data_IF_497941630838
#
_entry.id   IF_497941630838
#
_cell.length_a   1.000
_cell.length_b   1.000
_cell.length_c   1.000
_cell.angle_alpha   90.00
_cell.angle_beta   90.00
_cell.angle_gamma   90.00
#
_symmetry.space_group_name_H-M   'P 1'
#
loop_
_entity.id
_entity.type
_entity.pdbx_description
1 polymer ?
#
# COMPACT_ATOMS: atom_id res chain seq x y z
N UNK A 1 -0.80 -12.97 -18.27
CA UNK A 1 -1.44 -11.11 -18.31
C UNK A 1 -0.55 -10.87 -16.94
N UNK A 2 0.00 -9.54 -17.25
CA UNK A 2 0.17 -8.88 -16.15
C UNK A 2 -0.77 -8.70 -14.66
N UNK A 3 -0.52 -8.06 -13.73
CA UNK A 3 -1.37 -7.81 -12.50
C UNK A 3 -1.93 -6.11 -13.14
N UNK A 4 -3.09 -5.74 -12.34
CA UNK A 4 -3.40 -4.42 -12.52
C UNK A 4 -4.11 -4.28 -10.89
N UNK A 5 -3.53 -3.20 -10.91
CA UNK A 5 -4.51 -2.28 -9.83
C UNK A 5 -5.49 -0.88 -9.91
N UNK A 6 -6.34 -0.55 -9.27
CA UNK A 6 -7.07 -0.15 -9.57
C UNK A 6 -6.98 0.83 -8.26
N UNK A 7 -6.57 2.24 -8.49
CA UNK A 7 -6.26 3.39 -7.04
C UNK A 7 -8.15 3.71 -6.88
N UNK A 8 -8.14 3.58 -5.21
CA UNK A 8 -8.97 3.81 -5.06
C UNK A 8 -9.48 5.08 -4.06
N UNK A 9 -8.24 5.68 -3.85
CA UNK A 9 -7.83 7.00 -3.51
C UNK A 9 -7.30 6.70 -2.03
N UNK A 10 -6.53 7.69 -1.89
CA UNK A 10 -5.41 7.70 -0.05
C UNK A 10 -4.72 6.81 -0.61
N UNK A 11 -4.63 5.55 -0.23
CA UNK A 11 -3.35 4.59 -0.10
C UNK A 11 -4.22 3.19 -0.28
N UNK A 12 -5.31 3.21 -1.15
CA UNK A 12 -6.05 2.05 -1.55
C UNK A 12 -6.08 1.71 -2.91
N UNK A 13 -5.84 0.44 -2.72
CA UNK A 13 -6.28 -0.27 -4.06
C UNK A 13 -6.62 -1.24 -3.94
N UNK A 14 -7.87 -1.87 -4.96
CA UNK A 14 -7.96 -3.53 -5.55
C UNK A 14 -7.35 -3.92 -6.46
N UNK A 15 -6.80 -5.08 -6.41
CA UNK A 15 -6.21 -5.61 -7.82
C UNK A 15 -6.60 -7.09 -8.14
N UNK A 16 -6.07 -7.35 -9.29
CA UNK A 16 -6.16 -8.85 -9.76
C UNK A 16 -4.76 -9.39 -10.66
N UNK A 17 -4.32 -10.39 -9.82
CA UNK A 17 -3.03 -11.05 -10.49
C UNK A 17 -3.54 -11.62 -11.68
N UNK A 18 -2.01 -11.54 -12.43
CA UNK A 18 -2.29 -12.34 -13.71
C UNK A 18 -2.98 -13.87 -13.74
N UNK A 19 -2.40 -14.54 -12.62
CA UNK A 19 -3.59 -15.95 -12.18
C UNK A 19 -4.89 -15.52 -11.84
N UNK A 20 -5.41 -14.37 -11.75
CA UNK A 20 -6.66 -13.98 -11.72
C UNK A 20 -7.38 -13.77 -10.20
N UNK A 21 -6.01 -13.51 -9.31
CA UNK A 21 -6.73 -13.57 -8.05
C UNK A 21 -7.11 -12.12 -7.54
N UNK A 22 -7.76 -11.76 -6.96
CA UNK A 22 -8.38 -10.50 -6.22
C UNK A 22 -7.70 -10.38 -4.95
N UNK A 23 -7.15 -9.11 -4.67
CA UNK A 23 -6.58 -8.32 -4.09
C UNK A 23 -6.93 -7.16 -3.46
N UNK A 24 -6.73 -6.84 -2.05
CA UNK A 24 -6.82 -5.17 -1.33
C UNK A 24 -5.73 -5.04 -1.05
N UNK A 25 -5.05 -3.60 -1.09
CA UNK A 25 -4.05 -3.58 -0.22
C UNK A 25 -4.32 -2.37 0.48
N UNK A 26 -4.26 -2.24 2.07
CA UNK A 26 -4.81 -0.83 2.70
C UNK A 26 -6.39 -0.34 2.65
N UNK A 27 -7.33 -1.41 2.93
CA UNK A 27 -8.55 -1.16 2.28
C UNK A 27 -9.58 0.01 3.29
N UNK A 28 -9.58 1.02 3.10
CA UNK A 28 -10.63 1.67 3.12
C UNK A 28 -11.47 2.51 1.90
N UNK A 29 -12.83 1.90 2.12
CA UNK A 29 -14.18 1.98 1.41
C UNK A 29 -15.03 3.06 1.99
N UNK A 30 -16.00 2.74 2.39
CA UNK A 30 -16.74 3.40 3.48
C UNK A 30 -15.87 4.75 4.09
N UNK A 31 -16.51 5.80 3.54
CA UNK A 31 -15.78 6.93 5.15
C UNK A 31 -14.91 7.80 4.01
N UNK A 32 -14.24 6.71 3.13
CA UNK A 32 -13.02 7.46 2.24
C UNK A 32 -13.71 8.47 1.41
N UNK A 33 -13.24 9.84 1.30
CA UNK A 33 -13.67 10.67 0.14
C UNK A 33 -13.20 11.00 -1.09
N UNK A 34 -12.60 10.17 -1.43
CA UNK A 34 -12.04 9.99 -2.80
C UNK A 34 -12.36 8.48 -3.45
N UNK A 35 -13.20 7.16 -2.56
CA UNK A 35 -13.38 6.38 -3.07
C UNK A 35 -14.72 6.22 -4.11
N UNK A 36 -14.63 6.08 -5.17
CA UNK A 36 -15.70 6.24 -6.10
C UNK A 36 -16.89 5.27 -5.42
N UNK A 37 -17.87 5.69 -5.69
CA UNK A 37 -19.34 5.20 -5.15
C UNK A 37 -19.29 3.39 -5.63
N UNK A 38 -19.24 3.63 -6.79
CA UNK A 38 -18.92 1.70 -7.38
C UNK A 38 -17.92 0.72 -6.86
N UNK A 39 -17.15 1.36 -5.84
CA UNK A 39 -15.88 1.11 -4.87
C UNK A 39 -16.31 1.16 -3.61
N UNK A 40 -17.56 1.64 -3.17
CA UNK A 40 -17.78 1.67 -1.95
C UNK A 40 -17.99 0.28 -1.33
N UNK A 41 -18.47 -0.52 -1.82
CA UNK A 41 -19.22 -1.52 -1.47
C UNK A 41 -17.89 -2.59 -1.46
N UNK A 42 -17.78 -3.56 -0.44
CA UNK A 42 -16.45 -4.26 -0.40
C UNK A 42 -17.39 -5.61 -1.43
N UNK A 43 -15.58 -6.14 -2.26
CA UNK A 43 -15.87 -7.14 -3.17
C UNK A 43 -14.65 -8.31 -2.50
N UNK A 44 -15.47 -9.87 -2.65
CA UNK A 44 -14.83 -10.78 -2.45
C UNK A 44 -13.23 -10.92 -2.74
N UNK A 45 -12.38 -10.99 -1.98
CA UNK A 45 -10.80 -11.19 -1.87
C UNK A 45 -10.14 -12.46 -2.02
N UNK A 46 -9.28 -12.42 -2.19
CA UNK A 46 -8.44 -13.31 -2.04
C UNK A 46 -7.41 -13.28 -1.20
N UNK A 47 -7.01 -12.18 -0.88
CA UNK A 47 -5.96 -11.43 -0.53
C UNK A 47 -6.34 -9.93 0.15
N UNK A 48 -5.84 -9.71 1.21
CA UNK A 48 -6.01 -8.53 1.94
C UNK A 48 -4.49 -7.69 2.30
N UNK A 49 -3.88 -6.89 1.28
CA UNK A 49 -2.35 -6.48 2.70
C UNK A 49 -2.29 -5.43 3.15
N UNK A 50 -1.87 -5.74 4.37
CA UNK A 50 -1.84 -4.24 5.53
C UNK A 50 -0.26 -3.61 5.42
N UNK A 51 -0.22 -2.58 5.49
CA UNK A 51 1.24 -1.33 5.47
C UNK A 51 0.72 -1.32 7.14
N UNK A 52 0.32 -0.72 7.76
CA UNK A 52 -0.14 -0.39 9.39
C UNK A 52 -1.60 -0.53 9.55
N UNK A 53 -1.65 -0.08 10.85
CA UNK A 53 -3.05 0.11 11.27
C UNK A 53 -3.51 1.31 11.67
N UNK A 54 -3.51 2.61 10.89
CA UNK A 54 -4.09 3.56 11.61
C UNK A 54 -5.57 3.57 10.21
N UNK A 55 -6.56 3.89 10.79
CA UNK A 55 -8.04 3.67 10.50
C UNK A 55 -8.22 4.05 8.81
N UNK A 56 -7.24 5.06 8.35
CA UNK A 56 -7.46 4.88 7.05
C UNK A 56 -6.68 3.93 5.88
N UNK A 57 -6.45 3.02 6.62
CA UNK A 57 -5.24 1.91 5.89
C UNK A 57 -6.32 0.39 6.03
N UNK A 58 -6.99 0.35 7.33
CA UNK A 58 -7.69 -0.88 7.94
C UNK A 58 -9.43 -0.67 8.07
N UNK A 59 -9.81 0.45 7.83
CA UNK A 59 -11.01 0.67 8.32
C UNK A 59 -12.33 -0.73 7.98
N UNK A 60 -11.79 -1.36 6.34
CA UNK A 60 -12.64 -1.92 6.25
C UNK A 60 -12.34 -3.17 5.39
N UNK A 61 -10.91 -3.43 6.30
CA UNK A 61 -10.63 -5.06 6.15
C UNK A 61 -11.56 -6.13 6.72
N UNK A 62 -12.57 -5.47 7.81
CA UNK A 62 -13.61 -6.72 7.94
C UNK A 62 -14.74 -6.77 7.39
N UNK A 63 -14.67 -5.86 6.15
CA UNK A 63 -16.05 -5.34 5.80
C UNK A 63 -15.60 -6.49 4.29
N UNK A 64 -14.46 -6.70 3.78
CA UNK A 64 -13.52 -7.06 2.70
C UNK A 64 -13.97 -8.93 3.26
N UNK A 65 -13.14 -8.99 4.45
CA UNK A 65 -13.35 -10.05 4.81
C UNK A 65 -14.05 -11.17 5.29
N UNK A 66 -15.09 -10.69 5.21
CA UNK A 66 -16.81 -10.53 5.14
C UNK A 66 -16.88 -11.19 3.65
N UNK A 67 -16.74 -10.89 3.22
CA UNK A 67 -17.44 -11.58 1.24
C UNK A 67 -16.79 -13.19 1.40
N UNK A 68 -16.08 -13.26 2.45
CA UNK A 68 -15.88 -14.76 1.66
C UNK A 68 -15.08 -15.76 2.78
N UNK A 69 -14.07 -14.38 3.13
CA UNK A 69 -12.87 -14.78 4.22
C UNK A 69 -11.86 -15.08 3.23
N UNK A 70 -10.49 -14.43 3.86
CA UNK A 70 -9.35 -14.23 2.61
C UNK A 70 -7.89 -14.47 3.84
N UNK A 71 -6.57 -15.12 3.27
CA UNK A 71 -5.79 -14.35 4.47
C UNK A 71 -5.55 -12.81 4.38
N UNK A 72 -5.41 -12.40 5.64
CA UNK A 72 -4.73 -10.98 5.90
C UNK A 72 -3.17 -11.08 5.99
N UNK A 73 -2.73 -10.47 5.28
CA UNK A 73 -1.08 -10.02 5.54
C UNK A 73 -0.93 -9.16 5.57
N UNK A 74 0.40 -9.12 6.95
CA UNK A 74 0.84 -7.47 7.61
C UNK A 74 1.57 -7.25 8.56
N UNK A 75 1.98 -7.01 8.92
CA UNK A 75 2.61 -7.17 10.55
C UNK A 75 2.33 -8.02 11.74
N UNK A 76 2.73 -8.60 12.12
CA UNK A 76 2.80 -9.30 12.92
C UNK A 76 1.66 -8.94 14.40
N UNK A 77 2.03 -8.19 15.03
CA UNK A 77 0.94 -7.06 16.00
C UNK A 77 -0.42 -7.26 15.63
N UNK A 78 -0.21 -5.98 14.56
CA UNK A 78 -1.10 -5.90 13.84
C UNK A 78 -2.64 -6.70 13.19
N UNK A 79 -2.14 -7.98 12.52
CA UNK A 79 -3.01 -8.83 11.94
C UNK A 79 -3.41 -9.67 13.23
N UNK A 80 -2.31 -9.79 14.66
CA UNK A 80 -3.17 -10.44 15.52
C UNK A 80 -3.92 -9.48 16.13
N UNK A 81 -3.46 -8.29 16.48
CA UNK A 81 -4.63 -7.49 17.04
C UNK A 81 -6.04 -7.44 16.50
N UNK A 82 -6.17 -7.46 14.91
CA UNK A 82 -7.23 -7.65 14.47
C UNK A 82 -8.28 -8.83 14.13
N UNK A 83 -7.63 -9.94 14.42
CA UNK A 83 -7.92 -11.61 14.63
C UNK A 83 -8.16 -11.38 15.64
N UNK A 84 -8.04 -11.00 17.10
CA UNK A 84 -8.32 -11.18 18.70
C UNK A 84 -9.78 -10.12 19.01
N UNK A 85 -9.60 -8.98 18.05
CA UNK A 85 -10.91 -8.17 18.40
C UNK A 85 -12.02 -8.07 17.83
N UNK A 86 -11.99 -8.62 16.15
CA UNK A 86 -12.64 -8.80 15.16
C UNK A 86 -13.41 -10.39 14.46
N UNK A 87 -12.11 -10.80 15.14
CA UNK A 87 -12.54 -12.35 14.84
C UNK A 87 -12.80 -13.23 14.24
N UNK A 88 -11.49 -13.23 12.98
CA UNK A 88 -11.16 -13.66 11.62
C UNK A 88 -10.76 -14.81 11.89
N UNK A 89 -10.64 -15.98 10.50
CA UNK A 89 -10.29 -17.37 11.35
C UNK A 89 -8.44 -18.00 11.54
N UNK A 90 -7.98 -18.51 12.24
CA UNK A 90 -6.53 -18.37 12.62
C UNK A 90 -6.18 -18.74 11.48
N UNK A 91 -6.28 -19.25 10.58
CA UNK A 91 -6.08 -19.93 9.13
C UNK A 91 -5.67 -18.82 8.21
N UNK A 92 -6.33 -17.86 8.60
CA UNK A 92 -6.06 -16.55 7.57
C UNK A 92 -5.45 -15.76 8.25
N UNK A 93 -4.89 -15.87 9.37
CA UNK A 93 -4.21 -15.09 9.92
C UNK A 93 -2.25 -14.92 8.99
N UNK A 94 -2.40 -13.97 8.41
CA UNK A 94 -0.84 -14.06 7.56
C UNK A 94 0.19 -13.14 8.08
N UNK A 95 -0.33 -13.20 9.20
CA UNK A 95 1.28 -11.84 10.03
C UNK A 95 2.26 -12.46 9.97
N UNK A 96 3.21 -11.29 9.76
CA UNK A 96 4.39 -11.03 9.56
C UNK A 96 5.27 -10.42 9.98
N UNK A 97 6.70 -10.29 9.96
CA UNK A 97 7.68 -9.54 10.29
C UNK A 97 8.47 -8.94 9.22
N UNK A 98 9.05 -7.98 9.81
CA UNK A 98 9.85 -7.24 8.57
C UNK A 98 11.19 -7.86 7.90
N UNK A 99 11.22 -8.33 5.92
CA UNK A 99 12.32 -8.69 5.62
C UNK A 99 11.25 -10.58 5.66
N UNK A 100 10.23 -10.41 5.95
CA UNK A 100 9.57 -11.93 6.16
C UNK A 100 9.25 -11.69 4.11
N UNK A 101 9.02 -13.27 3.04
CA UNK A 101 8.10 -12.78 2.77
C UNK A 101 7.33 -14.44 2.54
N UNK A 102 5.64 -14.32 2.09
CA UNK A 102 5.38 -15.10 2.18
C UNK A 102 4.44 -15.31 0.94
N UNK A 103 3.95 -16.58 0.37
CA UNK A 103 3.24 -16.75 -1.14
C UNK A 103 2.05 -17.11 -0.34
N UNK A 104 0.94 -16.27 -0.89
CA UNK A 104 -0.30 -16.48 -0.94
C UNK A 104 -1.21 -16.56 -2.14
N UNK A 105 -0.48 -18.06 -2.52
CA UNK A 105 -0.85 -18.86 -3.38
C UNK A 105 -0.67 -17.99 -5.02
N UNK A 106 0.08 -17.47 -5.09
CA UNK A 106 0.74 -17.10 -6.41
C UNK A 106 0.92 -15.65 -6.01
N UNK A 107 0.50 -15.01 -5.18
CA UNK A 107 0.67 -13.70 -4.80
C UNK A 107 1.75 -13.84 -3.60
N UNK A 108 3.23 -13.27 -3.52
CA UNK A 108 3.97 -13.15 -2.86
C UNK A 108 4.08 -11.90 -1.84
N UNK A 109 4.21 -11.37 -0.78
CA UNK A 109 3.91 -10.86 0.43
C UNK A 109 5.30 -10.33 0.87
N UNK A 110 6.35 -9.46 0.66
CA UNK A 110 7.39 -9.00 1.22
C UNK A 110 7.13 -7.98 2.51
N UNK A 111 7.16 -7.78 3.54
CA UNK A 111 7.05 -6.79 4.36
C UNK A 111 8.84 -6.11 4.35
N UNK A 112 8.78 -4.99 4.09
CA UNK A 112 10.12 -3.89 4.41
C UNK A 112 9.70 -2.94 5.78
N UNK A 113 11.12 -2.05 5.63
CA UNK A 113 11.26 -1.00 6.89
C UNK A 113 10.01 0.20 6.02
N UNK A 114 9.11 0.50 7.03
CA UNK A 114 9.01 2.39 6.76
C UNK A 114 9.23 2.82 8.11
N UNK A 115 8.97 4.54 7.64
CA UNK A 115 9.04 5.64 9.11
C UNK A 115 8.54 5.99 9.14
N UNK A 116 7.01 5.30 10.39
CA UNK A 116 5.95 5.94 10.59
C UNK A 116 5.38 5.18 11.83
N UNK A 117 4.39 5.10 11.99
CA UNK A 117 3.61 4.83 13.79
C UNK A 117 2.73 3.97 13.16
N UNK A 118 2.12 3.13 14.12
CA UNK A 118 0.86 2.21 13.79
C UNK A 118 -0.19 2.10 15.27
N UNK A 119 -0.96 2.25 15.06
CA UNK A 119 -1.81 2.12 16.10
C UNK A 119 -3.26 1.37 15.43
N UNK A 120 -3.91 0.91 16.53
CA UNK A 120 -5.41 0.31 16.23
C UNK A 120 -6.15 0.61 17.28
N UNK A 121 -7.40 0.99 16.81
CA UNK A 121 -8.39 1.74 17.68
C UNK A 121 -8.02 2.88 18.16
N UNK A 122 -8.37 4.03 17.72
CA UNK A 122 -8.06 5.46 18.58
C UNK A 122 -8.83 5.75 19.56
N UNK A 123 -8.34 6.48 20.37
CA UNK A 123 -6.80 6.83 20.34
C UNK A 123 -5.61 5.37 20.83
N UNK A 124 -4.83 5.34 19.76
CA UNK A 124 -4.30 3.87 19.27
C UNK A 124 -3.92 2.81 21.05
N UNK A 125 -4.37 1.80 20.01
CA UNK A 125 -3.57 0.58 20.91
C UNK A 125 -1.76 0.53 19.69
N UNK A 126 -1.36 0.11 20.27
CA UNK A 126 0.01 0.30 19.68
C UNK A 126 0.56 -1.21 18.81
N UNK A 127 0.26 -1.09 17.70
CA UNK A 127 -0.10 -1.90 16.47
C UNK A 127 1.15 -2.93 15.72
N UNK A 128 2.34 -3.07 16.45
CA UNK A 128 3.17 -3.52 15.90
C UNK A 128 4.42 -1.98 14.96
N UNK A 129 5.51 -2.35 14.17
CA UNK A 129 5.72 -1.16 13.68
C UNK A 129 5.17 -1.23 12.27
N UNK A 130 5.60 0.04 11.49
CA UNK A 130 4.57 -0.28 10.15
C UNK A 130 5.66 -0.54 9.26
N UNK A 131 5.14 -0.52 7.77
CA UNK A 131 5.65 -1.63 6.86
C UNK A 131 5.45 -1.03 5.41
N UNK A 132 6.26 -1.36 4.62
CA UNK A 132 6.26 -1.14 3.15
C UNK A 132 5.81 -2.72 2.50
N UNK A 133 4.70 -3.15 1.75
CA UNK A 133 4.60 -4.01 1.06
C UNK A 133 5.48 -4.18 -0.53
N UNK A 134 6.51 -5.32 -0.62
CA UNK A 134 6.91 -5.78 -1.94
C UNK A 134 5.54 -6.57 -2.29
N UNK A 135 4.74 -6.39 -3.05
CA UNK A 135 4.31 -7.72 -3.85
C UNK A 135 4.87 -7.96 -5.20
N UNK A 136 4.84 -9.60 -5.05
CA UNK A 136 5.43 -10.05 -6.49
C UNK A 136 4.64 -11.08 -7.01
N UNK A 137 4.19 -11.06 -8.08
CA UNK A 137 3.16 -11.61 -9.17
C UNK A 137 3.87 -12.91 -9.56
N UNK A 138 2.79 -13.55 -10.29
CA UNK A 138 3.30 -14.71 -10.98
C UNK A 138 4.32 -14.78 -11.86
N UNK A 139 4.04 -13.97 -12.91
CA UNK A 139 5.00 -13.57 -14.14
C UNK A 139 6.40 -13.10 -13.45
N UNK A 140 6.48 -12.87 -12.08
CA UNK A 140 7.63 -12.04 -11.56
C UNK A 140 7.73 -10.67 -11.37
N UNK A 141 6.69 -9.92 -11.77
CA UNK A 141 6.25 -8.32 -11.44
C UNK A 141 6.18 -8.04 -10.13
N UNK A 142 7.16 -7.03 -9.94
CA UNK A 142 6.76 -6.51 -8.31
C UNK A 142 6.01 -4.86 -8.50
N UNK A 143 5.26 -4.83 -6.98
CA UNK A 143 4.45 -3.65 -7.02
C UNK A 143 5.79 -3.35 -5.86
N UNK A 144 6.08 -2.28 -5.27
CA UNK A 144 6.56 -1.46 -4.33
C UNK A 144 5.31 -0.67 -3.52
N UNK A 145 4.80 -1.03 -2.79
CA UNK A 145 3.87 -0.07 -1.97
C UNK A 145 4.53 0.54 -0.36
N UNK A 146 4.90 1.81 -0.14
CA UNK A 146 5.44 2.40 0.42
C UNK A 146 4.97 2.29 1.72
N UNK A 147 3.51 2.38 1.92
CA UNK A 147 2.84 2.38 2.96
C UNK A 147 2.56 4.17 3.54
N UNK A 148 2.40 4.87 4.37
CA UNK A 148 3.14 5.36 5.25
C UNK A 148 4.33 5.74 5.34
N UNK A 149 4.99 7.15 5.04
CA UNK A 149 6.38 6.54 5.58
C UNK A 149 6.94 8.27 5.28
N UNK A 150 7.80 8.51 5.90
CA UNK A 150 9.22 9.52 5.31
C UNK A 150 10.04 9.03 4.63
N UNK A 151 10.77 9.93 4.17
CA UNK A 151 12.17 8.95 3.21
C UNK A 151 13.35 8.61 4.28
N UNK A 152 13.68 7.47 3.89
CA UNK A 152 14.84 6.95 4.77
C UNK A 152 15.62 5.95 3.79
N UNK A 153 17.35 6.01 4.24
CA UNK A 153 18.10 5.67 3.75
C UNK A 153 18.25 4.22 3.16
N UNK A 154 17.44 3.50 3.70
CA UNK A 154 17.16 1.60 3.10
C UNK A 154 16.03 1.70 2.11
N UNK A 155 15.58 3.02 2.07
CA UNK A 155 14.84 2.73 0.72
C UNK A 155 15.90 2.45 -0.68
N UNK A 156 16.80 2.49 -0.57
CA UNK A 156 18.13 1.83 -1.26
C UNK A 156 18.49 0.47 -1.37
N UNK A 157 18.53 -0.26 -0.42
CA UNK A 157 18.39 -1.15 0.13
C UNK A 157 17.08 -2.27 -0.63
N UNK A 158 16.04 -1.72 -0.38
CA UNK A 158 14.56 -1.95 -1.15
C UNK A 158 15.06 -2.11 -2.68
N UNK A 159 15.10 -0.86 -3.32
CA UNK A 159 15.44 -1.09 -4.66
C UNK A 159 16.56 -1.58 -4.95
N UNK A 160 17.58 -1.61 -4.53
CA UNK A 160 18.76 -2.83 -4.96
C UNK A 160 18.21 -4.56 -5.31
N UNK A 161 17.32 -5.03 -3.95
CA UNK A 161 16.80 -6.15 -3.19
C UNK A 161 15.79 -6.83 -4.24
N UNK A 162 14.48 -6.08 -4.35
CA UNK A 162 13.51 -5.78 -4.98
C UNK A 162 13.29 -5.70 -6.73
N UNK A 163 14.03 -4.59 -6.63
CA UNK A 163 13.33 -4.07 -8.26
C UNK A 163 12.21 -4.15 -8.50
N UNK A 164 11.58 -3.03 -7.52
CA UNK A 164 9.97 -2.86 -8.12
C UNK A 164 10.03 -2.19 -9.27
N UNK A 165 8.92 -3.01 -10.25
CA UNK A 165 8.54 -2.91 -11.80
C UNK A 165 7.48 -1.08 -11.21
N UNK A 166 6.83 -1.45 -10.38
CA UNK A 166 6.01 -0.15 -9.92
C UNK A 166 6.20 0.07 -8.60
N UNK A 167 6.21 1.44 -8.38
CA UNK A 167 6.42 2.04 -7.23
C UNK A 167 5.60 2.74 -6.76
N UNK A 168 4.36 2.57 -5.26
CA UNK A 168 3.41 3.84 -5.07
C UNK A 168 3.60 4.29 -3.97
N UNK A 169 4.09 5.47 -4.10
CA UNK A 169 4.65 6.29 -2.80
C UNK A 169 3.52 7.43 -2.59
N UNK A 170 3.77 7.34 -0.83
CA UNK A 170 3.23 8.58 -0.55
C UNK A 170 3.61 9.97 -0.89
N UNK A 171 2.91 10.78 -0.84
CA UNK A 171 2.97 12.44 -1.49
C UNK A 171 2.90 13.37 -0.73
N UNK A 172 1.78 13.46 0.43
CA UNK A 172 0.73 14.45 1.00
C UNK A 172 1.61 15.05 1.95
N UNK A 173 2.43 15.02 2.40
CA UNK A 173 3.33 15.68 3.77
C UNK A 173 2.61 16.13 4.68
N UNK A 174 3.05 16.40 5.82
CA UNK A 174 2.26 16.59 7.14
C UNK A 174 2.57 14.94 8.03
N UNK A 175 1.99 13.66 7.27
CA UNK A 175 1.80 12.68 7.82
C UNK A 175 2.94 11.45 7.24
N UNK A 176 3.13 12.12 5.78
CA UNK A 176 3.61 11.05 5.07
C UNK A 176 5.13 12.24 4.24
N UNK A 177 5.98 11.56 3.58
CA UNK A 177 6.77 12.44 2.68
C UNK A 177 5.74 13.74 2.41
N UNK A 178 6.71 14.60 1.91
CA UNK A 178 6.61 16.10 0.96
C UNK A 178 6.57 15.32 -0.35
N UNK A 179 6.34 16.19 -1.36
CA UNK A 179 7.35 15.94 -2.65
C UNK A 179 8.71 16.16 -3.21
N UNK A 180 9.10 16.96 -2.65
CA UNK A 180 10.99 16.13 -2.39
C UNK A 180 11.43 15.44 -1.67
N UNK A 181 11.05 14.95 -0.57
CA UNK A 181 11.34 13.56 -0.44
C UNK A 181 10.88 12.87 -0.63
N UNK A 182 9.70 12.10 -1.13
CA UNK A 182 9.25 11.47 -2.55
C UNK A 182 10.08 11.27 -3.45
N UNK A 183 10.43 12.64 -4.25
CA UNK A 183 11.34 12.59 -4.93
C UNK A 183 12.81 11.62 -5.00
N UNK A 184 13.15 12.34 -3.59
CA UNK A 184 14.28 11.69 -2.72
C UNK A 184 13.86 10.19 -2.77
N UNK A 185 13.32 9.49 -2.69
CA UNK A 185 12.77 7.96 -2.48
C UNK A 185 12.61 7.36 -4.15
N UNK A 186 12.01 8.09 -4.83
CA UNK A 186 12.77 8.05 -6.46
C UNK A 186 13.65 7.47 -6.96
N UNK A 187 14.65 8.05 -6.44
CA UNK A 187 16.37 7.96 -6.80
C UNK A 187 16.81 7.18 -5.97
N UNK A 188 16.39 6.57 -4.26
CA UNK A 188 16.84 5.76 -3.58
C UNK A 188 16.51 4.41 -4.82
N UNK A 189 14.97 4.32 -4.57
CA UNK A 189 14.57 2.86 -5.22
C UNK A 189 14.74 2.65 -6.42
N UNK A 190 15.65 3.59 -7.16
CA UNK A 190 15.73 3.49 -8.93
C UNK A 190 14.87 3.18 -9.69
N UNK A 191 13.14 3.84 -9.00
CA UNK A 191 12.09 3.66 -9.76
C UNK A 191 11.66 4.16 -11.27
N UNK A 192 11.74 3.15 -11.62
CA UNK A 192 11.31 3.49 -13.54
C UNK A 192 9.76 4.35 -13.58
N UNK A 193 9.28 3.29 -12.80
CA UNK A 193 7.55 3.87 -12.60
C UNK A 193 7.42 3.83 -11.54
N UNK A 194 6.02 5.37 -11.44
CA UNK A 194 5.57 5.28 -9.87
C UNK A 194 4.81 6.20 -9.84
N UNK A 195 3.41 5.69 -9.30
CA UNK A 195 2.12 6.06 -8.52
C UNK A 195 2.34 7.38 -7.45
N UNK A 196 1.72 8.27 -7.31
CA UNK A 196 1.79 9.04 -6.20
C UNK A 196 0.91 8.51 -5.62
N UNK A 197 0.49 8.60 -4.19
CA UNK A 197 -0.45 8.51 -3.57
C UNK A 197 -0.87 8.92 -1.78
N UNK A 198 -1.32 8.98 -1.34
CA UNK A 198 -1.72 9.43 0.18
C UNK A 198 -2.00 10.85 0.11
N UNK A 199 -2.25 11.67 -1.31
CA UNK A 199 -3.00 12.77 -1.19
C UNK A 199 -4.23 13.24 -1.33
N UNK A 200 -4.29 14.53 -1.55
CA UNK A 200 -5.86 15.23 -1.73
C UNK A 200 -6.92 14.68 -0.49
N UNK A 201 -7.05 14.41 -0.10
CA UNK A 201 -7.93 13.45 0.33
C UNK A 201 -8.27 13.80 2.09
N UNK A 202 -7.54 14.75 2.30
CA UNK A 202 -7.48 15.43 3.86
C UNK A 202 -7.65 16.48 3.69
N UNK A 203 -8.10 17.65 4.21
CA UNK A 203 -7.83 19.03 3.86
C UNK A 203 -6.51 19.46 4.39
N UNK A 204 -5.37 18.81 5.41
CA UNK A 204 -4.28 19.29 5.92
C UNK A 204 -3.39 18.19 4.45
N UNK A 205 -3.81 17.78 3.69
CA UNK A 205 -2.26 16.73 2.34
C UNK A 205 -2.58 17.99 1.70
N UNK A 206 -2.45 18.96 1.50
CA UNK A 206 -2.36 19.89 0.41
C UNK A 206 -1.34 19.87 -1.13
N UNK A 207 -0.14 18.75 -0.62
CA UNK A 207 1.05 18.77 -1.70
C UNK A 207 0.27 17.89 -3.22
N UNK A 208 0.73 18.17 -4.71
CA UNK A 208 -0.08 17.76 -5.36
C UNK A 208 0.78 16.74 -6.63
N UNK A 209 0.76 15.85 -7.18
CA UNK A 209 1.14 15.00 -8.03
C UNK A 209 2.33 16.13 -8.99
N UNK A 210 1.97 17.11 -9.50
CA UNK A 210 2.31 17.85 -10.28
C UNK A 210 3.97 19.15 -9.34
N UNK A 211 3.71 18.99 -8.30
CA UNK A 211 4.41 19.59 -7.49
C UNK A 211 5.86 18.12 -7.00
N UNK A 212 5.68 16.86 -6.96
CA UNK A 212 6.37 15.70 -7.21
C UNK A 212 6.80 16.01 -8.18
N UNK A 213 6.09 15.74 -9.11
CA UNK A 213 6.44 15.88 -10.72
C UNK A 213 7.68 16.56 -10.88
N UNK A 214 7.54 18.30 -10.39
CA UNK A 214 8.97 19.34 -10.55
C UNK A 214 10.03 18.54 -9.55
N UNK A 215 9.92 18.45 -8.40
CA UNK A 215 10.84 18.07 -7.51
C UNK A 215 11.43 16.66 -8.64
N UNK A 216 10.68 15.82 -9.32
CA UNK A 216 11.62 14.84 -9.74
C UNK A 216 12.58 14.92 -10.82
N UNK A 217 11.46 15.92 -11.28
CA UNK A 217 12.75 16.69 -12.99
C UNK A 217 13.60 17.63 -12.55
N UNK A 218 13.91 18.20 -11.41
CA UNK A 218 15.19 18.97 -9.96
C UNK A 218 15.90 18.21 -9.82
N UNK A 219 15.70 16.76 -9.47
CA UNK A 219 16.75 15.97 -9.38
C UNK A 219 17.37 15.13 -11.05
N UNK A 220 16.94 15.69 -11.99
CA UNK A 220 17.61 15.30 -12.67
C UNK A 220 16.94 13.78 -13.25
N UNK A 221 16.17 13.32 -12.58
CA UNK A 221 15.06 11.88 -12.93
C UNK A 221 14.25 12.36 -13.86
N UNK A 222 14.08 11.17 -14.82
CA UNK A 222 12.69 11.07 -15.42
C UNK A 222 12.08 9.38 -15.53
N UNK A 223 11.54 9.09 -14.39
CA UNK A 223 10.50 7.56 -13.89
C UNK A 223 9.33 8.24 -14.82
N UNK A 224 8.72 7.37 -14.99
CA UNK A 224 7.54 7.28 -15.55
C UNK A 224 6.42 7.82 -14.58
N UNK A 225 6.17 8.90 -14.32
CA UNK A 225 5.03 9.18 -13.13
C UNK A 225 3.72 8.71 -13.75
N UNK A 226 2.34 7.97 -13.20
CA UNK A 226 1.52 7.84 -13.33
C UNK A 226 0.51 8.44 -12.18
N UNK A 227 -0.11 9.34 -12.91
CA UNK A 227 -1.54 9.99 -11.86
C UNK A 227 -2.45 9.41 -12.21
N UNK A 228 -2.95 8.86 -11.23
CA UNK A 228 -4.44 8.07 -11.24
C UNK A 228 -5.47 8.48 -10.50
N UNK A 229 -6.47 8.60 -10.97
CA UNK A 229 -7.73 9.28 -10.58
C UNK A 229 -8.46 8.15 -9.95
N UNK A 230 -8.95 8.23 -8.69
CA UNK A 230 -10.09 7.27 -8.19
C UNK A 230 -10.56 6.41 -9.25
N UNK A 231 -10.45 5.04 -9.36
CA UNK A 231 -11.44 4.21 -10.63
C UNK A 231 -10.34 4.13 -11.01
N UNK A 232 -9.07 4.66 -11.58
CA UNK A 232 -8.54 4.49 -12.45
C UNK A 232 -7.17 3.49 -11.85
N UNK A 233 -7.02 2.63 -13.48
CA UNK A 233 -6.38 1.41 -13.07
C UNK A 233 -5.04 1.51 -14.04
N UNK A 234 -3.96 0.72 -12.86
CA UNK A 234 -2.25 0.92 -13.50
C UNK A 234 -2.09 -1.02 -14.06
N UNK A 235 -1.55 -1.38 -15.05
CA UNK A 235 -0.84 -2.61 -15.19
C UNK A 235 0.82 -2.88 -14.80
N UNK A 236 0.83 -3.60 -14.16
CA UNK A 236 2.28 -3.70 -14.22
C UNK A 236 3.42 -4.70 -14.98
#
# INVERSE_FOLDING_TARGET
>A
MGATLTYLGHSTFVGRSGGGKSFYIDPWLEGNPRCPEEHASPQKADLIALTHGHFDHIAAVMDVYGQGGCPVAGPYELVNLIAQNEGFAEEHAGAMGKGGTVDFGGIGVTLTHAMHSSSYNEPGIYAGEPAGLVMTFEDGKKVYHAGDTAVFGDMKIIGDLYAPDLCLLPIGSRFTMDPREAALAVELLGASRVVPIHHSTFPPLTDTPEQFAEEVAARGLSPEIIVLEPGESVSV
#
